data_IF_753693205494
#
_entry.id   IF_753693205494
#
_cell.length_a   1.000
_cell.length_b   1.000
_cell.length_c   1.000
_cell.angle_alpha   90.00
_cell.angle_beta   90.00
_cell.angle_gamma   90.00
#
_symmetry.space_group_name_H-M   'P 1'
#
loop_
_entity.id
_entity.type
_entity.pdbx_description
1 polymer ?
#
# COMPACT_ATOMS: atom_id res chain seq x y z
N UNK A 1 -14.94 -18.50 12.51
CA UNK A 1 -14.04 -18.60 11.37
C UNK A 1 -13.29 -17.33 11.18
N UNK A 2 -11.96 -17.41 11.95
CA UNK A 2 -11.19 -16.58 11.09
C UNK A 2 -11.40 -15.79 10.35
N UNK A 3 -11.43 -14.29 9.28
CA UNK A 3 -11.41 -14.36 8.55
C UNK A 3 -10.28 -13.25 7.85
N UNK A 4 -8.98 -14.33 7.17
CA UNK A 4 -8.18 -14.06 7.22
C UNK A 4 -7.57 -12.83 5.16
N UNK A 5 -6.66 -12.18 5.20
CA UNK A 5 -6.35 -11.52 4.02
C UNK A 5 -5.24 -11.39 3.88
N UNK A 6 -4.35 -11.73 2.48
CA UNK A 6 -3.21 -11.27 2.53
C UNK A 6 -2.89 -10.02 2.12
N UNK A 7 -2.16 -9.30 2.77
CA UNK A 7 -1.68 -8.03 2.63
C UNK A 7 -0.12 -7.87 1.76
N UNK A 8 0.07 -7.51 0.63
CA UNK A 8 1.17 -7.25 -0.09
C UNK A 8 1.81 -5.94 -0.01
N UNK A 9 2.73 -5.23 0.67
CA UNK A 9 3.27 -3.89 0.43
C UNK A 9 4.40 -3.75 -0.26
N UNK A 10 4.46 -3.18 -1.32
CA UNK A 10 5.20 -2.37 -2.57
C UNK A 10 6.20 -1.44 -2.27
N UNK A 11 7.51 -1.25 -1.89
CA UNK A 11 7.87 -0.61 -1.56
C UNK A 11 9.19 -0.14 -2.24
N UNK A 12 10.00 0.80 -2.21
CA UNK A 12 10.94 0.91 -3.53
C UNK A 12 12.56 -0.34 -2.90
N UNK A 13 12.63 0.10 -1.78
CA UNK A 13 13.32 -1.04 -1.18
C UNK A 13 13.10 -2.66 -0.94
N UNK A 14 11.94 -3.11 -1.23
CA UNK A 14 11.47 -3.88 -0.91
C UNK A 14 9.71 -4.46 -0.71
N UNK A 15 9.82 -5.48 -1.42
CA UNK A 15 7.80 -6.27 -1.12
C UNK A 15 7.88 -6.95 -0.07
N UNK A 16 7.01 -6.67 0.88
CA UNK A 16 6.82 -7.43 1.68
C UNK A 16 5.31 -7.74 1.95
N UNK A 17 4.85 -9.47 2.88
CA UNK A 17 3.92 -9.58 2.84
C UNK A 17 3.37 -10.55 3.88
N UNK A 18 2.13 -10.62 4.22
CA UNK A 18 1.68 -11.60 5.30
C UNK A 18 0.34 -11.96 5.13
N UNK A 19 0.04 -12.63 5.89
CA UNK A 19 -1.62 -13.01 6.11
C UNK A 19 -1.86 -12.36 7.42
N UNK A 20 -3.02 -11.66 7.24
CA UNK A 20 -3.54 -10.64 8.37
C UNK A 20 -5.05 -11.13 9.00
N UNK A 21 -4.96 -11.59 10.34
CA UNK A 21 -7.20 -12.00 10.79
C UNK A 21 -7.46 -10.58 11.02
N UNK A 22 -8.52 -10.17 10.18
CA UNK A 22 -9.46 -9.16 9.90
C UNK A 22 -10.08 -8.91 10.87
N UNK A 23 -9.88 -9.97 12.23
CA UNK A 23 -11.20 -9.32 13.05
C UNK A 23 -9.82 -8.83 14.47
N UNK A 24 -8.67 -9.46 14.74
CA UNK A 24 -7.79 -8.85 15.19
C UNK A 24 -6.47 -7.84 14.40
N UNK A 25 -6.38 -7.62 13.14
CA UNK A 25 -5.27 -7.28 12.72
C UNK A 25 -4.56 -7.20 12.81
N UNK A 26 -4.06 -8.31 13.02
CA UNK A 26 -2.74 -9.04 14.11
C UNK A 26 -2.20 -10.06 12.69
N UNK A 27 -0.75 -10.27 12.47
CA UNK A 27 -0.31 -11.30 11.65
C UNK A 27 -0.34 -13.27 12.39
N UNK A 28 -0.84 -13.66 10.87
CA UNK A 28 -1.34 -14.85 10.68
C UNK A 28 0.02 -15.78 10.33
N UNK A 29 0.99 -16.18 11.40
CA UNK A 29 2.47 -16.59 10.74
C UNK A 29 3.17 -15.81 10.39
N UNK A 30 4.61 -16.10 9.60
CA UNK A 30 5.65 -15.22 9.09
C UNK A 30 5.24 -14.16 8.25
N UNK A 31 6.13 -13.43 8.36
CA UNK A 31 6.15 -12.10 7.01
C UNK A 31 7.14 -12.68 5.79
N UNK A 32 6.69 -12.51 4.69
CA UNK A 32 7.80 -12.37 3.98
C UNK A 32 8.05 -11.24 3.30
N UNK A 33 9.27 -11.27 2.84
CA UNK A 33 10.22 -10.18 2.62
C UNK A 33 11.27 -10.61 1.11
N UNK A 34 11.07 -9.84 0.64
CA UNK A 34 12.01 -9.58 -0.63
C UNK A 34 12.23 -8.52 -1.44
N UNK A 35 13.65 -8.49 -1.74
CA UNK A 35 14.36 -6.91 -2.26
C UNK A 35 13.49 -6.71 -3.79
N UNK A 36 13.42 -5.57 -3.58
CA UNK A 36 12.81 -4.84 -5.06
C UNK A 36 13.44 -4.81 -5.87
N UNK A 37 12.76 -5.79 -7.36
CA UNK A 37 13.91 -5.43 -8.58
C UNK A 37 14.37 -4.47 -9.15
N UNK A 38 15.82 -4.35 -9.51
CA UNK A 38 16.24 -3.65 -10.26
C UNK A 38 16.31 -3.70 -11.55
N UNK A 39 15.61 -3.51 -12.57
CA UNK A 39 14.91 -2.32 -12.40
C UNK A 39 13.34 -2.52 -12.01
N UNK A 40 12.99 -1.92 -11.09
CA UNK A 40 11.50 -1.78 -10.68
C UNK A 40 10.37 -1.85 -11.62
N UNK A 41 10.46 -2.72 -12.68
CA UNK A 41 9.16 -2.62 -13.02
C UNK A 41 7.89 -3.52 -12.75
N UNK A 42 6.86 -3.20 -13.59
CA UNK A 42 5.53 -3.34 -13.55
C UNK A 42 5.77 -4.60 -13.42
N UNK A 43 5.91 -5.78 -14.48
CA UNK A 43 6.27 -7.03 -14.69
C UNK A 43 6.98 -7.63 -13.59
N UNK A 44 8.29 -7.29 -13.34
CA UNK A 44 9.38 -7.75 -12.48
C UNK A 44 8.88 -7.20 -11.13
N UNK A 45 8.29 -6.51 -10.28
CA UNK A 45 7.79 -6.23 -9.32
C UNK A 45 6.56 -7.14 -9.21
N UNK A 46 5.51 -7.84 -9.93
CA UNK A 46 4.01 -8.13 -9.79
C UNK A 46 5.02 -9.95 -10.23
N UNK A 47 6.19 -10.25 -10.78
CA UNK A 47 6.64 -11.61 -10.11
C UNK A 47 7.05 -11.94 -9.25
N UNK A 48 7.78 -10.63 -7.96
CA UNK A 48 8.00 -11.11 -6.97
C UNK A 48 6.18 -10.91 -5.54
N UNK A 49 5.80 -10.50 -6.12
CA UNK A 49 4.56 -10.18 -5.60
C UNK A 49 3.86 -11.87 -5.51
N UNK A 50 4.03 -12.33 -6.70
CA UNK A 50 3.64 -13.77 -7.02
C UNK A 50 4.50 -14.74 -6.43
N UNK A 51 5.58 -14.48 -6.09
CA UNK A 51 6.65 -15.43 -4.97
C UNK A 51 6.54 -14.97 -3.49
N UNK A 52 6.14 -14.42 -3.38
CA UNK A 52 5.47 -13.79 -1.82
C UNK A 52 3.97 -14.52 -1.44
N UNK A 53 3.23 -14.64 -2.36
CA UNK A 53 1.69 -15.54 -2.20
C UNK A 53 2.32 -16.47 -2.07
N UNK A 54 3.08 -17.28 -3.23
CA UNK A 54 3.60 -18.41 -2.80
C UNK A 54 4.26 -19.20 -1.96
N UNK A 55 5.37 -17.96 -1.07
CA UNK A 55 6.11 -18.65 -0.12
C UNK A 55 5.38 -18.73 1.04
N UNK A 56 4.05 -17.74 1.23
CA UNK A 56 3.34 -17.49 2.27
C UNK A 56 2.01 -18.64 2.31
N UNK A 57 2.01 -19.23 1.04
CA UNK A 57 1.08 -19.88 0.98
C UNK A 57 -0.21 -20.23 0.88
N UNK A 58 -0.75 -18.62 0.10
CA UNK A 58 -1.70 -18.22 0.05
C UNK A 58 -2.80 -18.58 -0.79
N UNK A 59 -3.80 -19.35 0.12
CA UNK A 59 -5.32 -20.40 -0.61
C UNK A 59 -5.73 -19.59 -1.70
N UNK A 60 -6.19 -20.06 -2.45
CA UNK A 60 -6.69 -19.44 -3.74
C UNK A 60 -8.43 -19.12 -3.47
N UNK A 61 -8.91 -18.93 -2.43
CA UNK A 61 -10.42 -18.35 -1.70
C UNK A 61 -9.64 -16.89 -0.87
N UNK A 62 -8.41 -17.07 -0.41
CA UNK A 62 -7.98 -15.70 0.22
C UNK A 62 -7.89 -14.38 -0.19
N UNK A 63 -8.99 -13.29 0.03
CA UNK A 63 -8.64 -12.37 -0.27
C UNK A 63 -6.99 -11.53 -0.49
N UNK A 64 -6.72 -10.60 -1.48
CA UNK A 64 -5.41 -10.09 -1.72
C UNK A 64 -5.14 -8.71 -1.51
N UNK A 65 -4.77 -7.74 -0.92
CA UNK A 65 -4.54 -6.37 -1.11
C UNK A 65 -3.36 -6.02 -1.37
N UNK A 66 -3.28 -5.27 -2.47
CA UNK A 66 -1.69 -4.73 -2.55
C UNK A 66 -1.52 -3.19 -2.17
N UNK A 67 -0.64 -2.86 -1.76
CA UNK A 67 -0.33 -1.56 -1.75
C UNK A 67 0.89 -1.18 -2.49
N UNK A 68 0.85 0.09 -2.98
CA UNK A 68 1.68 0.86 -4.00
C UNK A 68 2.28 2.53 -3.42
N UNK A 69 3.80 2.94 -2.99
CA UNK A 69 4.45 3.95 -3.06
C UNK A 69 3.73 5.15 -4.31
N UNK A 70 2.53 4.90 -4.34
CA UNK A 70 1.65 6.21 -5.30
C UNK A 70 0.57 6.63 -5.39
N UNK A 71 -0.14 7.47 -5.29
CA UNK A 71 -1.34 7.35 -5.66
C UNK A 71 -2.10 6.57 -6.77
N UNK A 72 -3.08 6.01 -6.37
CA UNK A 72 -4.35 4.83 -7.05
C UNK A 72 -5.66 5.24 -7.67
N UNK A 73 -5.79 5.99 -8.48
CA UNK A 73 -6.95 6.45 -9.17
C UNK A 73 -7.65 5.29 -10.17
N UNK A 74 -9.03 4.48 -9.52
CA UNK A 74 -9.45 3.77 -10.02
C UNK A 74 -8.79 1.97 -11.05
N UNK A 75 -7.69 2.01 -10.03
CA UNK A 75 -6.58 1.24 -10.19
C UNK A 75 -5.45 1.34 -11.26
N UNK A 76 -5.59 2.53 -11.74
CA UNK A 76 -4.56 3.44 -12.32
C UNK A 76 -3.44 4.34 -11.74
N UNK A 77 -2.17 4.48 -11.98
CA UNK A 77 -1.30 4.82 -11.37
C UNK A 77 -0.45 6.50 -12.14
N UNK A 78 -1.49 7.50 -11.79
CA UNK A 78 -0.63 8.52 -12.64
C UNK A 78 0.36 8.92 -13.06
N UNK A 79 1.31 8.62 -11.65
CA UNK A 79 2.68 9.42 -11.74
C UNK A 79 3.38 8.15 -10.96
N UNK A 80 4.67 7.90 -10.56
CA UNK A 80 5.14 7.00 -10.03
C UNK A 80 6.96 7.64 -9.36
N UNK A 81 6.96 8.08 -8.51
CA UNK A 81 8.25 8.19 -7.63
C UNK A 81 9.37 7.70 -7.36
N UNK A 82 8.93 6.63 -6.63
CA UNK A 82 10.25 5.39 -5.86
C UNK A 82 10.29 4.16 -6.70
N UNK A 83 9.67 3.70 -7.78
CA UNK A 83 9.56 3.10 -8.78
C UNK A 83 10.02 3.51 -10.28
N UNK A 84 9.80 2.70 -10.84
CA UNK A 84 10.20 2.77 -12.22
C UNK A 84 9.35 3.51 -13.72
N UNK A 85 9.51 4.30 -13.94
CA UNK A 85 8.80 5.57 -14.82
C UNK A 85 7.62 4.64 -15.52
N UNK A 86 7.94 3.43 -16.20
CA UNK A 86 6.48 2.57 -16.54
C UNK A 86 5.42 1.95 -15.98
N UNK A 87 5.58 2.22 -14.49
CA UNK A 87 4.18 2.16 -13.66
C UNK A 87 3.14 3.50 -14.29
N UNK A 88 3.32 4.32 -14.84
CA UNK A 88 2.67 5.51 -15.24
C UNK A 88 1.93 5.11 -16.42
N UNK A 89 0.44 5.33 -15.96
CA UNK A 89 -0.90 4.90 -16.49
C UNK A 89 -0.93 3.10 -16.51
N UNK A 90 -0.82 2.58 -15.87
CA UNK A 90 -0.54 1.00 -15.62
C UNK A 90 -2.05 0.89 -14.64
N UNK A 91 -3.14 0.78 -15.31
CA UNK A 91 -3.89 -0.21 -14.40
C UNK A 91 -3.16 -1.61 -13.85
N UNK A 92 -2.84 -1.51 -12.43
CA UNK A 92 -2.38 -1.94 -11.94
C UNK A 92 -3.09 -3.26 -10.70
N UNK A 93 -4.47 -3.10 -10.80
CA UNK A 93 -5.43 -4.33 -10.53
C UNK A 93 -5.64 -5.08 -11.74
N UNK A 94 -5.65 -4.63 -12.72
CA UNK A 94 -5.34 -5.81 -13.79
C UNK A 94 -3.99 -6.46 -14.05
N UNK A 95 -3.30 -5.75 -14.01
CA UNK A 95 -1.70 -6.24 -13.66
C UNK A 95 -1.66 -7.17 -12.63
N UNK A 96 -1.82 -7.08 -11.62
CA UNK A 96 -1.68 -7.75 -10.36
C UNK A 96 -2.63 -9.06 -10.62
N UNK A 97 -3.66 -8.62 -11.09
CA UNK A 97 -4.61 -9.99 -11.14
C UNK A 97 -4.12 -11.16 -11.86
N UNK A 98 -3.68 -10.52 -13.36
CA UNK A 98 -3.11 -11.27 -14.35
C UNK A 98 -2.01 -12.34 -13.62
N UNK A 99 -0.76 -11.71 -12.91
CA UNK A 99 0.17 -12.18 -12.68
C UNK A 99 -0.20 -13.26 -11.09
N UNK A 100 -1.14 -12.70 -10.30
CA UNK A 100 -1.33 -13.21 -9.35
C UNK A 100 -2.57 -14.35 -9.47
N UNK A 101 -3.26 -14.62 -10.54
CA UNK A 101 -3.79 -15.47 -11.01
C UNK A 101 -5.31 -14.89 -10.17
N UNK A 102 -5.63 -13.78 -9.65
CA UNK A 102 -6.83 -13.65 -8.72
C UNK A 102 -7.54 -12.33 -8.52
N UNK A 103 -8.79 -11.98 -8.72
CA UNK A 103 -8.49 -10.20 -8.41
C UNK A 103 -7.89 -9.88 -6.86
N UNK A 104 -7.48 -8.93 -7.15
CA UNK A 104 -6.49 -7.74 -6.24
C UNK A 104 -7.58 -6.75 -5.68
N UNK A 105 -7.47 -5.79 -4.58
CA UNK A 105 -7.43 -4.53 -4.14
C UNK A 105 -6.46 -3.64 -3.84
N UNK A 106 -5.85 -2.66 -4.87
CA UNK A 106 -5.65 -2.01 -4.94
C UNK A 106 -5.28 -0.57 -4.18
N UNK A 107 -4.60 -0.53 -3.64
CA UNK A 107 -4.57 1.31 -2.59
C UNK A 107 -3.38 1.77 -2.76
N UNK A 108 -2.82 3.03 -2.30
CA UNK A 108 -2.09 4.02 -1.96
C UNK A 108 -1.44 3.09 -0.66
N UNK A 109 -0.36 3.22 -0.35
CA UNK A 109 0.55 2.70 0.54
C UNK A 109 -0.20 3.53 2.39
N UNK A 110 0.09 4.77 2.66
CA UNK A 110 -0.75 5.75 3.70
C UNK A 110 -2.03 5.48 3.10
N UNK A 111 -3.07 5.84 2.57
CA UNK A 111 -3.92 5.71 2.26
C UNK A 111 -4.32 4.14 3.13
N UNK A 112 -3.59 2.47 2.51
CA UNK A 112 -4.14 1.72 3.40
C UNK A 112 -3.58 1.69 5.20
N UNK A 113 -2.47 2.47 5.22
CA UNK A 113 -2.24 2.42 6.65
C UNK A 113 -2.79 3.59 7.54
N UNK A 114 -3.32 4.61 6.78
CA UNK A 114 -4.83 5.29 7.65
C UNK A 114 -6.05 4.22 8.22
N UNK A 115 -6.11 3.37 6.82
CA UNK A 115 -7.42 2.15 6.96
C UNK A 115 -6.80 1.50 8.23
N UNK A 116 -5.83 0.88 8.37
CA UNK A 116 -5.37 0.19 9.19
C UNK A 116 -5.25 0.93 10.61
N UNK A 117 -5.11 2.01 11.06
CA UNK A 117 -5.19 3.36 12.02
C UNK A 117 -6.43 3.39 12.48
N UNK A 118 -7.65 3.33 11.60
CA UNK A 118 -8.93 3.77 12.07
C UNK A 118 -10.04 2.17 12.49
N UNK A 119 -8.75 1.05 11.85
CA UNK A 119 -9.57 -0.27 12.10
C UNK A 119 -9.15 -0.90 13.21
N UNK A 120 -7.98 -0.87 13.26
CA UNK A 120 -7.35 -1.93 15.09
C UNK A 120 -6.05 -0.90 15.39
N UNK A 121 -5.77 0.45 14.96
CA UNK A 121 -4.91 1.62 15.51
C UNK A 121 -5.53 2.61 16.66
N UNK A 122 -4.45 3.40 16.63
CA UNK A 122 -5.02 4.73 17.39
C UNK A 122 -6.02 5.42 17.73
N UNK A 123 -6.58 5.66 16.20
CA UNK A 123 -7.59 6.19 15.61
C UNK A 123 -8.93 5.47 15.90
N UNK A 124 -9.21 4.72 16.61
CA UNK A 124 -10.20 2.94 16.53
C UNK A 124 -11.58 4.30 17.23
N UNK A 125 -12.55 3.63 16.65
CA UNK A 125 -13.89 4.47 17.50
C UNK A 125 -13.36 5.95 17.81
N UNK A 126 -12.52 6.78 17.11
CA UNK A 126 -12.78 8.68 16.61
C UNK A 126 -14.05 8.63 15.64
N UNK A 127 -14.33 9.47 16.00
CA UNK A 127 -14.94 10.36 15.20
C UNK A 127 -14.22 11.25 14.26
N UNK A 128 -15.34 12.08 13.45
CA UNK A 128 -15.21 13.38 12.79
C UNK A 128 -13.87 13.26 12.18
N UNK A 129 -12.28 14.02 12.08
CA UNK A 129 -12.07 14.09 10.53
C UNK A 129 -10.63 13.89 11.48
N UNK A 130 -10.13 12.37 10.96
CA UNK A 130 -8.48 11.92 11.54
C UNK A 130 -7.59 12.67 10.27
N UNK A 131 -6.48 13.54 10.47
CA UNK A 131 -5.59 13.10 9.62
C UNK A 131 -4.00 11.98 10.08
N UNK A 132 -3.76 11.33 9.59
CA UNK A 132 -2.72 9.99 9.62
C UNK A 132 -1.63 10.85 8.91
N UNK A 133 -0.32 10.54 9.34
CA UNK A 133 0.76 10.79 8.67
C UNK A 133 1.72 10.22 8.80
N UNK A 134 2.57 9.43 7.62
CA UNK A 134 3.78 8.19 8.11
C UNK A 134 5.06 9.38 7.72
N UNK A 135 6.08 8.87 8.34
CA UNK A 135 7.60 9.84 8.15
C UNK A 135 8.16 8.82 7.90
N UNK A 136 9.04 8.91 6.84
CA UNK A 136 10.03 8.22 6.36
C UNK A 136 11.03 9.12 5.08
N UNK A 137 11.09 7.82 5.06
CA UNK A 137 11.77 8.27 3.27
C UNK A 137 11.49 9.74 2.34
N UNK A 138 9.64 9.80 2.72
CA UNK A 138 8.75 10.57 2.24
C UNK A 138 7.83 10.79 3.36
N UNK A 139 6.70 11.82 3.50
CA UNK A 139 5.75 11.85 4.11
C UNK A 139 4.56 11.33 3.34
N UNK A 140 3.57 10.01 3.78
CA UNK A 140 2.79 9.87 3.33
C UNK A 140 1.71 10.41 4.71
N UNK A 141 0.30 10.63 4.06
CA UNK A 141 -0.91 10.91 4.86
C UNK A 141 -2.48 10.58 4.33
N UNK A 142 -2.98 10.28 5.12
CA UNK A 142 -4.24 9.76 4.85
C UNK A 142 -4.76 10.72 5.52
N UNK A 143 -6.43 10.93 5.03
CA UNK A 143 -7.54 11.49 5.35
C UNK A 143 -8.76 11.12 5.75
N UNK A 144 -9.40 10.85 6.85
CA UNK A 144 -10.65 10.17 7.11
C UNK A 144 -11.89 11.01 7.92
N UNK A 145 -12.71 10.89 7.13
CA UNK A 145 -13.73 11.78 7.89
C UNK A 145 -15.13 10.74 8.38
N UNK A 146 -15.38 10.91 9.26
CA UNK A 146 -16.47 10.05 9.63
C UNK A 146 -16.28 8.40 9.24
N UNK A 147 -15.10 7.65 9.37
CA UNK A 147 -15.22 6.48 9.16
C UNK A 147 -14.82 6.13 7.51
N UNK A 148 -14.68 7.18 7.14
CA UNK A 148 -14.80 7.35 5.44
C UNK A 148 -12.91 8.09 4.44
N UNK A 149 -12.39 7.11 4.51
CA UNK A 149 -11.04 7.57 3.33
C UNK A 149 -11.62 8.49 2.35
N UNK A 150 -11.05 9.10 2.70
CA UNK A 150 -10.79 10.97 1.25
C UNK A 150 -9.22 9.96 0.72
N UNK A 151 -9.09 9.46 -0.36
CA UNK A 151 -8.23 8.89 -0.88
C UNK A 151 -7.34 9.72 -1.65
N UNK A 152 -6.08 9.54 -1.71
CA UNK A 152 -5.06 9.94 -2.47
C UNK A 152 -4.77 11.18 -2.06
N UNK A 153 -4.91 11.81 -0.35
CA UNK A 153 -4.86 12.95 0.04
C UNK A 153 -2.64 13.01 0.21
N UNK A 154 -2.06 13.52 -0.58
CA UNK A 154 -0.42 13.75 -0.92
C UNK A 154 -0.02 14.75 -0.29
N UNK A 155 -0.36 14.97 1.10
CA UNK A 155 -0.11 15.95 1.82
C UNK A 155 1.25 16.47 1.99
N UNK A 156 2.22 15.15 2.10
CA UNK A 156 3.97 15.39 1.87
C UNK A 156 4.05 15.99 0.82
N UNK A 157 3.32 16.56 -0.53
CA UNK A 157 3.40 17.57 -1.51
C UNK A 157 3.38 18.29 -1.71
N UNK A 158 2.76 19.03 -0.25
CA UNK A 158 2.49 20.47 -0.06
C UNK A 158 3.73 21.97 -0.34
N UNK A 159 3.20 22.69 -0.98
CA UNK A 159 4.77 23.72 -1.54
C UNK A 159 4.77 24.60 0.16
N UNK A 160 5.53 24.46 0.67
CA UNK A 160 5.40 25.76 1.91
C UNK A 160 6.78 26.30 1.56
N UNK A 161 6.55 27.55 1.29
CA UNK A 161 7.45 28.43 0.66
C UNK A 161 8.62 28.74 0.11
N UNK A 162 7.75 27.89 -1.55
CA UNK A 162 8.39 27.50 -2.54
C UNK A 162 9.03 25.92 -2.30
N UNK A 163 8.69 25.41 -1.65
CA UNK A 163 9.31 23.91 -1.34
C UNK A 163 8.67 22.95 -0.94
N UNK A 164 8.74 21.94 -1.25
CA UNK A 164 7.87 20.52 -1.43
C UNK A 164 8.34 20.41 -0.04
N UNK A 165 6.90 20.44 1.31
CA UNK A 165 6.82 19.80 2.24
C UNK A 165 7.91 18.29 2.51
N UNK A 166 7.65 17.58 2.11
CA UNK A 166 8.42 16.47 2.02
C UNK A 166 10.14 16.27 1.85
N UNK A 167 10.65 16.96 0.88
CA UNK A 167 11.78 17.50 1.16
C UNK A 167 12.51 18.15 2.65
N UNK A 168 11.50 18.79 2.74
CA UNK A 168 12.25 20.01 4.33
C UNK A 168 12.40 19.02 5.53
N UNK A 169 11.10 17.69 5.45
CA UNK A 169 10.77 17.55 6.72
C UNK A 169 11.46 15.81 6.63
N UNK A 170 11.33 15.25 5.49
CA UNK A 170 11.42 13.84 5.70
C UNK A 170 12.83 13.74 6.16
N UNK A 171 13.06 12.20 5.89
CA UNK A 171 14.66 11.41 6.80
C UNK A 171 15.06 11.22 5.51
N UNK A 172 14.80 11.20 4.22
CA UNK A 172 15.52 10.88 2.67
C UNK A 172 16.53 12.12 2.01
#
# INVERSE_FOLDING_TARGET
MTTVACGIDIGGSGVKGALVDLESGEYVGDQVRIPTPDPATPDAVAAVCRTVIDRLGVGPDVPVGVTFPAPVFDGVIPYMANLDQSWVNVDVRALMATHLGRPVVALNDADAAGIAEVTYGAAKGRDGVIVFTTQGTGIGSAIIVNGTLLTNTELGHLEIDGHDAEKMASSG
#
